data_IF_217974347562
#
_entry.id   IF_217974347562
#
_cell.length_a   1.000
_cell.length_b   1.000
_cell.length_c   1.000
_cell.angle_alpha   90.00
_cell.angle_beta   90.00
_cell.angle_gamma   90.00
#
_symmetry.space_group_name_H-M   'P 1'
#
loop_
_entity.id
_entity.type
_entity.pdbx_description
1 polymer ?
#
# COMPACT_ATOMS: atom_id res chain seq x y z
N UNK A 1 -6.37 11.92 -15.59
CA UNK A 1 -7.93 11.65 -14.77
C UNK A 1 -8.43 10.78 -16.19
N UNK A 2 -8.02 9.27 -15.54
CA UNK A 2 -8.78 8.01 -16.56
C UNK A 2 -10.05 7.78 -15.74
N UNK A 3 -10.89 7.13 -16.52
CA UNK A 3 -12.75 6.42 -16.14
C UNK A 3 -12.00 5.35 -16.78
N UNK A 4 -12.11 4.28 -16.33
CA UNK A 4 -12.62 2.64 -16.42
C UNK A 4 -13.76 2.70 -15.43
N UNK A 5 -15.03 1.71 -16.22
CA UNK A 5 -16.31 1.73 -15.73
C UNK A 5 -17.28 0.62 -16.57
N UNK A 6 -17.99 -0.17 -15.79
CA UNK A 6 -18.99 -1.20 -16.19
C UNK A 6 -20.00 -0.81 -15.29
N UNK A 7 -21.13 -1.46 -15.47
CA UNK A 7 -22.54 -1.65 -15.28
C UNK A 7 -22.59 -1.40 -13.77
N UNK A 8 -21.67 -2.28 -12.86
CA UNK A 8 -21.75 -1.75 -11.55
C UNK A 8 -20.47 -1.06 -10.68
N UNK A 9 -19.32 -0.86 -10.75
CA UNK A 9 -18.36 -0.03 -10.51
C UNK A 9 -17.80 0.80 -11.33
N UNK A 10 -17.46 2.67 -11.43
CA UNK A 10 -16.74 2.79 -11.62
C UNK A 10 -15.64 3.21 -11.09
N UNK A 11 -14.41 3.61 -11.51
CA UNK A 11 -12.69 3.85 -10.87
C UNK A 11 -12.77 5.15 -11.89
N UNK A 12 -11.98 6.09 -11.00
CA UNK A 12 -11.12 7.11 -11.11
C UNK A 12 -9.64 7.26 -10.93
N UNK A 13 -8.70 7.01 -12.13
CA UNK A 13 -7.39 6.86 -11.84
C UNK A 13 -6.34 8.10 -12.37
N UNK A 14 -5.87 8.65 -11.52
CA UNK A 14 -4.50 9.84 -12.17
C UNK A 14 -3.29 8.86 -12.71
N UNK A 15 -3.23 9.76 -13.75
CA UNK A 15 -1.31 9.74 -14.57
C UNK A 15 -0.31 9.80 -13.23
N UNK A 16 -0.95 11.19 -12.07
CA UNK A 16 -0.31 11.84 -11.55
C UNK A 16 0.40 10.23 -10.19
N UNK A 17 1.21 9.63 -10.21
CA UNK A 17 1.73 8.60 -9.15
C UNK A 17 0.30 7.14 -9.52
N UNK A 18 0.02 7.45 -10.69
CA UNK A 18 -0.98 6.52 -11.39
C UNK A 18 -1.59 5.90 -10.41
N UNK A 19 -2.17 7.40 -9.58
CA UNK A 19 -3.27 6.50 -7.62
C UNK A 19 -4.72 6.57 -8.93
N UNK A 20 -4.95 5.56 -8.06
CA UNK A 20 -6.48 5.03 -7.61
C UNK A 20 -7.24 6.20 -7.00
N UNK A 21 -8.02 7.24 -6.78
CA UNK A 21 -9.02 8.06 -6.41
C UNK A 21 -10.57 8.01 -6.30
N UNK A 22 -11.11 6.98 -6.91
CA UNK A 22 -12.42 6.95 -6.47
C UNK A 22 -12.59 5.57 -7.08
N UNK A 23 -13.28 4.80 -5.80
CA UNK A 23 -13.98 3.63 -6.56
C UNK A 23 -15.55 3.62 -6.08
N UNK A 24 -16.17 3.90 -7.12
CA UNK A 24 -17.64 4.20 -6.96
C UNK A 24 -19.00 2.85 -7.02
N UNK A 25 -19.88 2.27 -6.41
CA UNK A 25 -20.77 1.47 -7.05
C UNK A 25 -21.61 1.70 -5.73
N UNK A 26 -23.25 1.13 -6.76
CA UNK A 26 -24.22 1.40 -6.05
C UNK A 26 -24.76 2.90 -5.02
N UNK A 27 -23.75 3.66 -5.72
CA UNK A 27 -23.80 5.65 -5.53
C UNK A 27 -23.26 5.61 -4.39
N UNK A 28 -22.60 5.22 -4.05
CA UNK A 28 -21.55 5.30 -3.02
C UNK A 28 -20.06 4.93 -3.00
N UNK A 29 -18.86 5.96 -2.41
CA UNK A 29 -17.59 6.01 -2.62
C UNK A 29 -17.36 5.17 -1.75
N UNK A 30 -16.09 4.18 -1.84
CA UNK A 30 -15.23 3.32 -1.21
C UNK A 30 -14.01 3.41 -0.92
N UNK A 31 -13.63 4.78 -1.45
CA UNK A 31 -11.81 5.03 -1.35
C UNK A 31 -12.12 6.62 -0.37
N UNK A 32 -11.52 6.72 0.12
CA UNK A 32 -11.40 7.92 0.92
C UNK A 32 -10.97 9.45 -0.32
N UNK A 33 -11.48 10.25 -0.23
CA UNK A 33 -11.16 11.60 -1.07
C UNK A 33 -10.22 12.43 -0.66
N UNK A 34 -9.25 12.68 0.16
CA UNK A 34 -8.10 13.16 0.54
C UNK A 34 -7.98 14.46 0.66
N UNK A 35 -9.14 14.79 1.92
CA UNK A 35 -9.20 16.08 2.33
C UNK A 35 -7.86 16.10 3.18
N UNK A 36 -7.21 17.13 3.25
CA UNK A 36 -6.10 17.57 4.00
C UNK A 36 -6.10 17.74 5.70
N UNK A 37 -7.17 17.47 5.88
CA UNK A 37 -7.55 17.87 7.33
C UNK A 37 -7.49 16.47 7.98
N UNK A 38 -7.35 15.47 7.05
CA UNK A 38 -7.00 14.58 7.65
C UNK A 38 -5.44 13.41 7.02
N UNK A 39 -5.81 13.31 6.06
CA UNK A 39 -4.35 12.95 4.94
C UNK A 39 -4.83 13.09 3.28
N UNK A 40 -4.33 13.87 2.82
CA UNK A 40 -3.92 14.55 1.13
C UNK A 40 -3.33 13.21 0.22
N UNK A 41 -3.95 12.26 0.19
CA UNK A 41 -3.53 11.41 -0.39
C UNK A 41 -5.08 10.36 -0.49
N UNK A 42 -5.35 9.39 -1.64
CA UNK A 42 -6.34 8.14 -2.06
C UNK A 42 -5.73 7.11 -1.78
N UNK A 43 -4.48 6.71 -2.52
CA UNK A 43 -4.15 4.80 -2.68
C UNK A 43 -2.67 4.98 -3.57
N UNK A 44 -1.74 5.64 -3.02
CA UNK A 44 -0.63 6.45 -3.51
C UNK A 44 0.20 4.56 -3.79
N UNK A 45 0.74 4.74 -4.79
CA UNK A 45 1.73 3.47 -5.24
C UNK A 45 3.21 4.14 -4.76
N UNK A 46 3.47 3.20 -3.70
CA UNK A 46 5.15 3.10 -3.46
C UNK A 46 5.96 2.20 -4.15
N UNK A 47 7.13 3.04 -4.37
CA UNK A 47 8.28 2.96 -4.94
C UNK A 47 9.55 3.58 -5.20
N UNK A 48 10.60 3.86 -5.21
CA UNK A 48 11.09 2.23 -5.23
C UNK A 48 11.58 1.51 -3.93
N UNK A 49 10.33 2.26 -2.69
CA UNK A 49 11.03 1.61 -1.28
C UNK A 49 9.53 1.88 -0.78
N UNK A 50 9.58 1.15 0.17
CA UNK A 50 8.31 0.86 1.61
C UNK A 50 8.38 1.30 2.88
N UNK A 51 7.90 2.53 3.00
CA UNK A 51 8.69 3.07 4.35
C UNK A 51 9.34 4.10 4.85
N UNK A 52 10.12 4.28 5.39
CA UNK A 52 11.12 5.37 5.78
C UNK A 52 12.90 4.59 5.56
N UNK A 53 13.01 5.03 4.56
CA UNK A 53 14.93 4.72 5.20
C UNK A 53 15.33 5.17 6.47
N UNK A 54 16.17 4.88 7.08
CA UNK A 54 16.98 5.57 7.96
C UNK A 54 17.84 6.91 7.81
N UNK A 55 17.02 7.99 8.46
CA UNK A 55 17.45 9.20 8.13
C UNK A 55 17.37 9.54 6.72
N UNK A 56 16.39 9.22 6.36
CA UNK A 56 16.00 9.19 4.49
C UNK A 56 17.31 9.29 3.81
N UNK A 57 18.01 8.48 4.23
CA UNK A 57 19.20 8.07 3.13
C UNK A 57 19.69 6.32 3.20
N UNK A 58 19.95 6.38 2.25
CA UNK A 58 20.26 4.65 1.49
C UNK A 58 21.86 4.51 1.10
N UNK A 59 22.64 3.32 0.85
CA UNK A 59 23.52 3.12 0.67
C UNK A 59 23.73 2.61 -0.14
N UNK A 60 24.16 2.56 -1.74
CA UNK A 60 24.78 1.84 -2.79
C UNK A 60 25.98 2.17 -3.48
N UNK A 61 26.79 1.02 -3.40
CA UNK A 61 28.12 1.08 -4.20
C UNK A 61 28.90 2.10 -3.85
N UNK A 62 29.45 2.45 -2.60
CA UNK A 62 30.14 3.17 -1.41
C UNK A 62 29.81 5.21 -2.35
N UNK A 63 28.49 4.67 -2.32
CA UNK A 63 27.63 6.05 -2.39
C UNK A 63 26.42 6.01 -1.59
N UNK A 64 26.06 7.32 -0.97
CA UNK A 64 25.02 7.94 0.14
C UNK A 64 23.87 8.12 -0.66
N UNK A 65 22.53 8.12 -1.17
CA UNK A 65 21.23 8.75 -1.67
C UNK A 65 20.48 9.10 -0.65
N UNK A 66 20.02 9.97 -1.11
CA UNK A 66 18.39 10.32 -0.44
C UNK A 66 17.33 9.93 -1.00
N UNK A 67 16.03 9.78 0.09
CA UNK A 67 15.09 8.81 -0.27
C UNK A 67 14.13 9.34 1.26
N UNK A 68 12.88 9.60 0.62
CA UNK A 68 11.97 10.19 1.25
C UNK A 68 11.01 8.76 1.65
N UNK A 69 10.12 8.98 2.21
CA UNK A 69 9.29 8.30 2.75
C UNK A 69 8.73 7.27 1.87
N UNK A 70 8.14 6.04 1.44
CA UNK A 70 7.67 5.94 0.22
C UNK A 70 7.97 5.70 -0.82
N UNK A 71 9.70 6.38 -1.25
CA UNK A 71 9.67 6.67 -2.71
C UNK A 71 9.55 7.38 -3.07
N UNK A 72 9.35 7.54 -4.69
CA UNK A 72 9.31 8.96 -5.51
C UNK A 72 8.09 8.64 -7.06
N UNK A 73 7.43 7.49 -6.59
CA UNK A 73 6.73 7.58 -7.71
C UNK A 73 5.70 7.87 -7.62
N UNK A 74 5.09 7.86 -6.38
CA UNK A 74 3.53 8.77 -6.07
C UNK A 74 3.69 9.69 -6.17
N UNK A 75 4.92 10.46 -6.49
CA UNK A 75 4.76 11.98 -6.81
C UNK A 75 5.33 12.53 -7.95
N UNK A 76 5.58 11.76 -9.55
CA UNK A 76 5.60 11.42 -10.77
C UNK A 76 4.45 11.14 -11.37
N UNK A 77 4.42 11.66 -12.82
CA UNK A 77 3.39 11.95 -14.07
C UNK A 77 3.55 10.21 -14.74
N UNK A 78 3.03 9.34 -14.56
CA UNK A 78 3.02 8.10 -15.66
C UNK A 78 2.33 8.56 -16.65
N UNK A 79 2.84 8.01 -17.99
CA UNK A 79 2.21 7.74 -19.13
C UNK A 79 1.39 6.58 -18.83
N UNK A 80 -0.14 7.10 -20.01
CA UNK A 80 -1.30 6.07 -19.97
C UNK A 80 -0.76 5.39 -21.74
N UNK A 81 -0.63 3.61 -21.21
CA UNK A 81 0.08 3.39 -22.26
C UNK A 81 -0.95 2.23 -22.44
N UNK A 82 -2.29 1.74 -21.79
CA UNK A 82 -3.24 0.61 -22.42
C UNK A 82 -4.69 1.80 -22.01
N UNK A 83 -5.47 1.80 -22.45
CA UNK A 83 -6.64 1.55 -21.87
C UNK A 83 -7.65 0.64 -22.97
N UNK A 84 -8.53 0.41 -22.62
CA UNK A 84 -9.22 -0.39 -23.30
C UNK A 84 -10.85 -0.54 -22.21
N UNK A 85 -12.10 -1.24 -22.52
CA UNK A 85 -13.30 -1.39 -21.73
C UNK A 85 -12.84 -1.61 -20.16
N UNK A 86 -11.94 -2.74 -20.00
CA UNK A 86 -11.51 -3.53 -18.65
C UNK A 86 -10.15 -2.74 -18.19
N UNK A 87 -9.49 -2.30 -18.65
CA UNK A 87 -7.75 -1.93 -18.14
C UNK A 87 -7.62 -0.98 -18.33
N UNK A 88 -6.78 -0.48 -17.50
CA UNK A 88 -5.58 0.80 -17.93
C UNK A 88 -4.51 0.42 -17.34
N UNK A 89 -3.67 0.74 -17.85
CA UNK A 89 -2.12 0.56 -17.89
C UNK A 89 -1.62 1.95 -17.83
N UNK A 90 -0.78 2.41 -16.76
CA UNK A 90 0.08 3.53 -16.65
C UNK A 90 1.86 2.71 -16.09
N UNK A 91 2.53 3.65 -17.01
CA UNK A 91 4.01 3.49 -17.46
C UNK A 91 4.71 4.85 -16.61
N UNK A 92 5.60 4.37 -15.78
CA UNK A 92 6.98 5.26 -15.22
C UNK A 92 8.31 4.35 -15.73
N UNK A 93 9.34 5.44 -16.46
CA UNK A 93 10.35 4.86 -16.96
C UNK A 93 11.61 5.57 -15.96
N UNK A 94 12.41 4.66 -15.71
CA UNK A 94 13.89 5.98 -15.04
C UNK A 94 13.94 7.17 -16.15
N UNK A 95 14.40 8.30 -15.66
CA UNK A 95 15.02 9.52 -16.11
C UNK A 95 16.24 9.54 -15.59
N UNK A 96 17.02 10.70 -16.35
CA UNK A 96 18.42 11.34 -15.49
C UNK A 96 17.99 12.09 -14.81
N UNK A 97 16.68 12.15 -13.76
CA UNK A 97 16.10 12.96 -12.81
C UNK A 97 15.89 11.46 -11.55
N UNK A 98 15.55 10.76 -11.73
CA UNK A 98 15.14 9.36 -10.93
C UNK A 98 16.65 8.84 -10.83
N UNK A 99 17.64 8.81 -11.89
CA UNK A 99 18.73 8.16 -12.07
C UNK A 99 19.79 8.55 -10.42
N UNK A 100 19.61 10.33 -10.47
CA UNK A 100 20.33 10.96 -9.15
C UNK A 100 19.60 10.37 -7.60
N UNK A 101 18.77 9.93 -7.71
CA UNK A 101 17.54 9.74 -6.15
C UNK A 101 17.98 8.21 -6.08
N UNK A 102 17.93 7.20 -7.39
CA UNK A 102 18.00 5.70 -7.60
C UNK A 102 18.82 5.41 -8.85
N UNK A 103 19.75 4.78 -8.30
CA UNK A 103 20.93 4.39 -9.76
C UNK A 103 20.37 3.41 -10.30
N UNK A 104 19.05 3.38 -10.94
CA UNK A 104 18.62 2.01 -11.23
C UNK A 104 18.21 2.38 -12.57
N UNK A 105 18.34 1.50 -13.77
CA UNK A 105 17.36 1.92 -14.99
C UNK A 105 15.88 0.65 -14.87
N UNK A 106 14.73 1.62 -14.73
CA UNK A 106 13.75 0.38 -14.48
C UNK A 106 12.54 1.08 -15.32
N UNK A 107 11.74 0.23 -15.50
CA UNK A 107 10.23 0.55 -16.25
C UNK A 107 9.40 -0.21 -15.17
N UNK A 108 8.35 0.47 -14.68
CA UNK A 108 7.31 0.30 -13.70
C UNK A 108 5.90 0.52 -14.35
N UNK A 109 4.94 -0.58 -14.81
CA UNK A 109 3.63 -0.01 -15.07
C UNK A 109 2.90 -0.55 -13.95
N UNK A 110 1.76 0.49 -13.85
CA UNK A 110 0.51 -0.05 -12.70
C UNK A 110 -0.43 -0.54 -13.70
N UNK A 111 -0.93 -1.30 -13.54
CA UNK A 111 -2.44 -1.79 -14.76
C UNK A 111 -3.73 -2.22 -13.46
N UNK A 112 -4.78 -1.45 -13.91
CA UNK A 112 -6.21 -1.97 -13.06
C UNK A 112 -6.79 -2.24 -14.32
N UNK A 113 -7.37 -3.45 -13.57
CA UNK A 113 -8.46 -4.53 -14.45
C UNK A 113 -9.29 -4.61 -13.61
N UNK A 114 -10.47 -4.11 -14.00
CA UNK A 114 -11.78 -4.12 -13.76
C UNK A 114 -12.83 -5.40 -14.17
N UNK A 115 -13.46 -6.27 -13.36
CA UNK A 115 -14.70 -7.48 -14.22
C UNK A 115 -15.52 -7.29 -13.05
N UNK A 116 -16.76 -7.20 -13.22
CA UNK A 116 -17.89 -6.83 -12.09
C UNK A 116 -17.57 -6.13 -11.08
N UNK A 117 -17.77 -6.33 -9.97
CA UNK A 117 -16.72 -5.76 -8.65
C UNK A 117 -15.60 -6.11 -7.99
N UNK A 118 -15.07 -6.63 -9.17
CA UNK A 118 -13.98 -7.05 -8.92
C UNK A 118 -12.62 -6.10 -9.79
N UNK A 119 -11.94 -5.49 -8.75
CA UNK A 119 -10.90 -4.69 -9.24
C UNK A 119 -9.85 -5.20 -8.47
N UNK A 120 -8.28 -5.63 -9.94
CA UNK A 120 -7.30 -6.34 -9.46
C UNK A 120 -6.31 -4.79 -10.01
N UNK A 121 -4.94 -5.25 -9.22
CA UNK A 121 -4.22 -4.04 -9.21
C UNK A 121 -2.94 -4.90 -9.37
N UNK A 122 -2.04 -4.60 -11.03
CA UNK A 122 -0.91 -5.04 -10.86
C UNK A 122 0.25 -4.67 -11.33
N UNK A 123 1.45 -5.02 -10.81
CA UNK A 123 2.42 -4.27 -10.87
C UNK A 123 3.48 -5.00 -11.46
N UNK A 124 3.85 -4.40 -12.44
CA UNK A 124 5.01 -4.58 -13.87
C UNK A 124 6.15 -4.09 -13.34
N UNK A 125 7.42 -4.59 -12.85
CA UNK A 125 8.63 -3.78 -12.56
C UNK A 125 9.55 -4.65 -13.17
N UNK A 126 10.20 -3.94 -14.53
CA UNK A 126 11.43 -4.03 -15.56
C UNK A 126 12.79 -3.53 -14.74
N UNK A 127 14.04 -4.22 -14.33
CA UNK A 127 15.14 -4.17 -14.58
C UNK A 127 15.43 -3.95 -15.88
N UNK A 128 15.34 -2.75 -16.70
CA UNK A 128 16.02 -2.17 -18.09
C UNK A 128 17.86 -1.85 -17.76
N UNK A 129 18.47 -1.94 -16.68
CA UNK A 129 19.93 -1.74 -16.63
C UNK A 129 20.36 -2.66 -16.72
N UNK A 130 22.05 -2.81 -16.40
CA UNK A 130 23.08 -3.78 -16.72
C UNK A 130 23.20 -4.09 -14.88
N UNK A 131 22.63 -3.57 -14.15
CA UNK A 131 22.60 -4.48 -12.88
C UNK A 131 21.79 -4.97 -12.27
N UNK A 132 22.00 -5.53 -11.21
CA UNK A 132 21.04 -6.09 -10.18
C UNK A 132 20.46 -5.43 -9.34
N UNK A 133 19.06 -4.74 -9.82
CA UNK A 133 18.21 -3.37 -9.18
C UNK A 133 17.49 -4.34 -7.64
N UNK A 134 17.85 -3.10 -6.90
CA UNK A 134 17.23 -3.65 -5.49
C UNK A 134 15.99 -2.86 -5.22
N UNK A 135 14.88 -3.19 -5.22
CA UNK A 135 13.77 -2.33 -4.89
C UNK A 135 12.48 -2.73 -4.12
N UNK A 136 11.62 -1.75 -3.23
CA UNK A 136 10.84 -2.42 -3.01
C UNK A 136 8.96 -1.59 -3.45
N UNK A 137 8.27 -2.73 -3.59
CA UNK A 137 6.78 -2.04 -3.79
C UNK A 137 6.00 -2.48 -3.04
N UNK A 138 4.69 -1.54 -3.13
CA UNK A 138 3.53 -1.71 -2.37
C UNK A 138 2.11 -0.52 -2.44
N UNK A 139 0.86 -0.41 -1.93
CA UNK A 139 -0.15 -0.05 -2.10
C UNK A 139 -0.70 0.31 -0.81
N UNK A 140 -1.13 1.63 -0.58
CA UNK A 140 -1.59 2.46 0.27
C UNK A 140 -2.96 2.96 0.25
N UNK A 141 -3.64 1.94 0.09
CA UNK A 141 -5.35 2.56 -0.55
C UNK A 141 -6.34 2.97 0.65
N UNK A 142 -6.79 3.59 0.79
CA UNK A 142 -7.53 4.19 1.73
C UNK A 142 -9.10 4.06 1.77
N UNK A 143 -9.61 3.03 2.43
CA UNK A 143 -10.92 2.77 2.46
C UNK A 143 -11.88 3.26 3.45
N UNK A 144 -12.89 3.94 2.45
CA UNK A 144 -14.34 4.89 3.56
C UNK A 144 -14.72 3.82 4.75
N UNK A 145 -15.04 3.75 5.79
CA UNK A 145 -16.33 3.30 6.65
C UNK A 145 -17.23 3.46 6.54
N UNK A 146 -18.25 2.19 6.14
CA UNK A 146 -19.84 2.39 5.09
C UNK A 146 -20.19 2.81 6.47
N UNK A 147 -20.40 2.61 7.35
CA UNK A 147 -21.24 3.38 8.56
C UNK A 147 -20.44 4.26 9.57
N UNK A 148 -19.79 5.39 8.84
CA UNK A 148 -19.11 5.74 10.07
C UNK A 148 -19.70 7.08 10.86
N UNK A 149 -19.62 7.32 11.75
CA UNK A 149 -20.29 7.70 13.13
C UNK A 149 -19.14 8.26 13.93
N UNK A 150 -18.69 9.77 13.76
CA UNK A 150 -17.92 10.32 15.03
C UNK A 150 -18.02 10.21 16.29
N UNK A 151 -19.35 9.63 16.64
CA UNK A 151 -19.55 10.29 17.67
C UNK A 151 -19.66 9.05 18.64
N UNK A 152 -19.13 7.88 17.93
CA UNK A 152 -18.47 6.55 18.33
C UNK A 152 -17.39 5.92 18.89
N UNK A 153 -16.58 5.33 19.12
CA UNK A 153 -15.08 4.97 19.61
C UNK A 153 -15.24 3.50 18.40
N UNK A 154 -16.18 2.97 17.93
CA UNK A 154 -16.10 1.84 17.08
C UNK A 154 -15.97 2.56 15.60
N UNK A 155 -15.24 1.92 15.09
CA UNK A 155 -14.72 2.30 13.50
C UNK A 155 -15.60 1.15 12.60
N UNK A 156 -15.28 0.27 12.53
CA UNK A 156 -15.21 -1.31 11.28
C UNK A 156 -14.78 -2.51 12.63
N UNK A 157 -14.62 -3.58 12.03
CA UNK A 157 -13.67 -4.78 12.12
C UNK A 157 -12.91 -5.28 10.88
N UNK A 158 -12.10 -6.25 11.13
CA UNK A 158 -11.55 -6.64 10.44
C UNK A 158 -11.16 -8.04 10.09
N UNK A 159 -11.72 -9.22 9.23
CA UNK A 159 -11.89 -10.16 9.45
C UNK A 159 -10.84 -10.63 8.40
N UNK A 160 -10.19 -11.93 9.70
CA UNK A 160 -8.91 -12.60 9.00
C UNK A 160 -9.33 -13.49 8.59
N UNK A 161 -10.07 -14.29 8.79
CA UNK A 161 -10.71 -15.76 8.48
C UNK A 161 -11.01 -16.70 9.94
N UNK A 162 -11.79 -17.47 10.13
CA UNK A 162 -11.95 -18.21 11.17
C UNK A 162 -11.26 -18.43 12.18
N UNK A 163 -9.78 -18.92 11.22
CA UNK A 163 -8.49 -19.79 12.15
C UNK A 163 -7.73 -18.80 12.11
N UNK A 164 -7.82 -17.66 12.05
CA UNK A 164 -6.46 -16.57 12.75
C UNK A 164 -6.82 -16.36 14.00
N UNK A 165 -5.84 -17.08 14.92
CA UNK A 165 -6.20 -16.67 16.00
C UNK A 165 -5.12 -15.99 17.26
N UNK A 166 -4.19 -15.97 16.03
CA UNK A 166 -3.05 -14.69 16.87
C UNK A 166 -2.39 -14.21 15.49
N UNK A 167 -1.90 -13.22 15.75
CA UNK A 167 -0.70 -12.44 15.13
C UNK A 167 0.30 -11.88 15.09
N UNK A 168 1.64 -11.86 14.90
CA UNK A 168 2.55 -10.95 14.90
C UNK A 168 2.77 -9.88 14.01
N UNK A 169 3.07 -8.80 14.74
CA UNK A 169 3.51 -7.97 13.95
C UNK A 169 4.53 -6.91 14.74
N UNK A 170 4.93 -5.82 14.04
CA UNK A 170 5.62 -5.06 13.80
C UNK A 170 5.32 -3.67 13.85
N UNK A 171 5.31 -2.40 14.80
CA UNK A 171 5.00 -0.90 14.36
C UNK A 171 6.34 0.11 14.23
N UNK A 172 6.08 0.70 13.78
CA UNK A 172 7.16 1.95 13.13
C UNK A 172 7.58 2.72 14.48
N UNK A 173 8.52 2.87 14.85
CA UNK A 173 8.93 3.62 16.56
C UNK A 173 9.98 5.05 15.88
N UNK A 174 10.64 4.82 16.17
CA UNK A 174 11.82 6.19 15.52
C UNK A 174 12.28 6.59 15.05
N UNK A 175 11.39 7.61 14.24
CA UNK A 175 11.73 8.31 12.85
C UNK A 175 11.05 7.31 11.42
N UNK A 176 9.97 6.71 11.59
CA UNK A 176 9.07 5.85 11.33
C UNK A 176 9.85 4.57 10.61
N UNK A 177 10.92 4.25 11.26
CA UNK A 177 11.67 2.75 11.20
C UNK A 177 11.14 2.03 12.38
N UNK A 178 11.46 0.88 11.78
CA UNK A 178 10.65 -0.51 13.38
C UNK A 178 11.79 -1.04 14.09
N UNK A 179 12.18 -1.15 14.82
CA UNK A 179 12.43 -2.20 15.95
C UNK A 179 12.93 -3.07 15.52
N UNK A 180 13.59 -4.45 16.04
CA UNK A 180 13.68 -6.01 15.79
C UNK A 180 12.92 -6.38 16.08
N UNK A 181 11.84 -6.37 17.37
CA UNK A 181 11.13 -7.07 17.70
C UNK A 181 9.59 -7.01 17.67
N UNK A 182 8.85 -7.91 17.23
CA UNK A 182 7.04 -8.24 17.23
C UNK A 182 6.97 -8.05 18.23
N UNK A 183 5.35 -7.57 18.22
CA UNK A 183 4.33 -7.86 18.86
C UNK A 183 3.44 -9.36 19.16
N UNK A 184 2.68 -9.77 19.75
CA UNK A 184 1.76 -10.43 19.84
C UNK A 184 0.45 -10.09 19.65
N UNK A 185 -0.23 -10.14 18.74
CA UNK A 185 -2.21 -9.32 18.81
C UNK A 185 -2.85 -11.50 18.73
N UNK A 186 -3.87 -10.89 20.11
CA UNK A 186 -4.92 -11.68 20.02
C UNK A 186 -5.64 -11.74 19.07
N UNK A 187 -6.34 -12.59 18.15
CA UNK A 187 -7.57 -12.64 17.40
C UNK A 187 -9.03 -13.59 17.82
N UNK A 188 -9.65 -12.74 18.28
CA UNK A 188 -11.33 -13.41 18.72
C UNK A 188 -11.87 -13.54 17.41
N UNK A 189 -12.53 -15.03 17.27
CA UNK A 189 -12.83 -15.19 15.70
C UNK A 189 -12.42 -14.71 14.87
N UNK A 190 -11.72 -14.66 14.51
CA UNK A 190 -10.85 -13.89 13.49
C UNK A 190 -10.74 -12.73 12.92
N UNK A 191 -11.68 -11.85 14.25
CA UNK A 191 -11.71 -10.33 13.79
C UNK A 191 -10.88 -9.37 15.09
N UNK A 192 -10.15 -8.41 14.47
CA UNK A 192 -9.91 -7.55 14.67
C UNK A 192 -10.67 -6.24 15.17
N UNK A 193 -11.05 -5.51 16.23
CA UNK A 193 -11.94 -4.79 16.66
C UNK A 193 -11.32 -3.46 15.88
N UNK A 194 -11.77 -2.27 15.10
CA UNK A 194 -10.96 -0.97 14.96
C UNK A 194 -11.62 -0.31 15.82
N UNK A 195 -11.18 0.71 16.62
CA UNK A 195 -11.26 1.81 17.22
C UNK A 195 -10.50 2.94 17.13
N UNK A 196 -10.77 3.94 18.07
CA UNK A 196 -10.19 5.17 17.78
C UNK A 196 -8.80 5.03 18.06
N UNK A 197 -8.71 4.13 19.24
CA UNK A 197 -7.51 4.01 19.70
C UNK A 197 -6.49 3.26 19.21
N UNK A 198 -7.21 2.53 18.09
CA UNK A 198 -6.56 1.34 17.94
C UNK A 198 -4.64 1.46 17.13
N UNK A 199 -5.09 2.82 17.00
CA UNK A 199 -3.35 3.13 16.20
C UNK A 199 -2.87 3.88 16.78
N UNK A 200 -2.77 3.73 18.18
CA UNK A 200 -2.08 4.44 19.18
C UNK A 200 -0.66 4.61 19.04
N UNK A 201 -0.24 3.36 18.72
CA UNK A 201 1.24 2.80 18.62
C UNK A 201 2.08 2.98 16.96
N UNK A 202 0.73 3.85 16.28
CA UNK A 202 0.82 3.55 14.69
C UNK A 202 0.17 2.43 13.82
N UNK A 203 1.32 2.60 13.05
CA UNK A 203 0.70 1.03 11.95
C UNK A 203 1.26 -0.23 12.25
N UNK A 204 0.17 -1.32 11.94
CA UNK A 204 0.26 -2.41 12.31
C UNK A 204 0.88 -3.15 11.06
N UNK A 205 2.35 -3.88 11.03
CA UNK A 205 2.79 -4.27 9.84
C UNK A 205 2.98 -5.66 10.05
N UNK A 206 1.71 -6.34 10.05
CA UNK A 206 2.17 -7.83 9.71
C UNK A 206 2.97 -8.86 8.39
N UNK A 207 4.27 -9.15 9.15
CA UNK A 207 5.12 -9.58 8.01
C UNK A 207 4.86 -11.53 8.11
N UNK A 208 6.00 -11.65 7.41
CA UNK A 208 6.09 -13.28 6.90
C UNK A 208 4.58 -14.09 6.29
N UNK A 209 4.10 -13.30 5.27
CA UNK A 209 3.15 -14.00 4.86
C UNK A 209 2.12 -14.89 5.85
N UNK A 210 1.76 -13.75 6.88
CA UNK A 210 0.92 -14.48 7.72
C UNK A 210 -0.78 -14.59 7.28
N UNK A 211 -0.89 -13.80 6.53
CA UNK A 211 -2.26 -13.29 5.90
C UNK A 211 -1.92 -12.75 4.44
N UNK A 212 -3.41 -13.68 3.55
CA UNK A 212 -3.25 -13.41 2.57
C UNK A 212 -5.10 -12.64 1.94
N UNK A 213 -5.33 -12.28 2.88
CA UNK A 213 -6.89 -11.50 2.57
C UNK A 213 -7.42 -10.84 3.79
N UNK A 214 -7.28 -9.74 3.94
CA UNK A 214 -8.38 -9.39 4.51
C UNK A 214 -10.05 -8.35 4.26
N UNK A 215 -11.05 -9.16 5.45
CA UNK A 215 -12.72 -8.31 4.61
C UNK A 215 -12.66 -7.80 5.70
N UNK A 216 -12.80 -5.79 5.21
CA UNK A 216 -13.11 -4.84 5.86
C UNK A 216 -15.03 -4.94 6.17
N UNK A 217 -15.30 -4.40 6.97
CA UNK A 217 -16.83 -5.62 7.93
C UNK A 217 -17.24 -3.48 8.86
N UNK A 218 -18.57 -3.03 8.67
CA UNK A 218 -18.98 -2.23 8.92
C UNK A 218 -19.55 -2.76 10.63
N UNK A 219 -19.84 -1.56 11.65
CA UNK A 219 -19.94 -1.93 12.87
C UNK A 219 -20.69 -2.77 13.33
N UNK A 220 -21.67 -3.29 12.22
CA UNK A 220 -22.58 -4.41 12.41
C UNK A 220 -21.87 -5.63 11.89
N UNK A 221 -20.62 -5.98 11.87
CA UNK A 221 -20.22 -7.04 11.20
C UNK A 221 -20.84 -7.48 9.65
N UNK A 222 -21.02 -6.70 8.94
CA UNK A 222 -21.50 -6.80 7.81
C UNK A 222 -20.25 -6.58 6.54
N UNK A 223 -19.61 -7.44 6.30
CA UNK A 223 -18.98 -7.24 4.88
C UNK A 223 -19.19 -6.77 3.92
N UNK A 224 -18.42 -5.36 3.59
CA UNK A 224 -18.39 -4.93 2.02
C UNK A 224 -17.14 -4.44 1.70
N UNK A 225 -16.30 -4.82 1.93
CA UNK A 225 -15.02 -5.06 1.31
C UNK A 225 -14.06 -6.01 1.14
N UNK A 226 -13.60 -6.65 0.24
CA UNK A 226 -12.34 -7.71 0.58
C UNK A 226 -11.77 -7.38 0.00
N UNK A 227 -9.94 -6.95 0.27
CA UNK A 227 -8.91 -7.20 -0.25
C UNK A 227 -8.21 -8.43 -0.20
N UNK A 228 -7.47 -9.20 -0.95
CA UNK A 228 -6.67 -10.49 -1.67
C UNK A 228 -5.18 -10.16 -1.99
N UNK A 229 -4.05 -10.99 -1.41
CA UNK A 229 -2.93 -10.16 -1.96
C UNK A 229 -2.13 -11.37 -1.77
N UNK A 230 -0.75 -11.51 -2.80
CA UNK A 230 0.30 -12.51 -2.29
C UNK A 230 1.40 -11.86 -1.83
N UNK A 231 1.14 -10.81 -1.27
CA UNK A 231 2.77 -9.91 -0.71
C UNK A 231 2.72 -10.84 0.35
N UNK A 232 4.61 -10.68 1.22
CA UNK A 232 5.18 -11.35 2.23
C UNK A 232 4.57 -10.40 3.31
N UNK A 233 4.24 -9.35 3.15
CA UNK A 233 3.76 -8.15 4.21
C UNK A 233 2.39 -7.63 4.06
N UNK A 234 1.21 -7.09 5.06
CA UNK A 234 0.26 -6.07 4.36
C UNK A 234 0.29 -5.45 5.89
N UNK A 235 0.30 -3.74 5.49
CA UNK A 235 0.38 -3.14 6.77
C UNK A 235 -1.44 -2.86 7.18
N UNK A 236 -1.73 -1.89 8.31
CA UNK A 236 -3.17 -1.71 8.44
C UNK A 236 -2.94 -0.26 9.35
N UNK A 237 -3.48 0.65 8.39
CA UNK A 237 -3.05 2.45 9.43
C UNK A 237 -4.69 3.14 9.50
N UNK A 238 -4.38 3.62 10.42
CA UNK A 238 -5.29 5.21 10.07
C UNK A 238 -4.81 6.21 11.17
N UNK A 239 -5.11 7.24 11.23
CA UNK A 239 -4.19 8.47 11.54
C UNK A 239 -5.36 9.30 12.88
N UNK A 240 -6.18 7.66 13.68
CA UNK A 240 -7.47 8.04 13.94
C UNK A 240 -6.92 8.14 15.72
N UNK A 241 -5.69 7.83 16.08
CA UNK A 241 -4.66 8.04 17.05
C UNK A 241 -4.93 9.28 17.25
N UNK A 242 -4.92 10.44 16.40
CA UNK A 242 -4.28 12.25 16.45
C UNK A 242 -5.79 12.66 15.87
N UNK A 243 -6.50 11.97 14.98
CA UNK A 243 -7.38 12.81 14.55
C UNK A 243 -8.65 11.83 15.03
N UNK A 244 -8.96 11.88 15.92
CA UNK A 244 -10.63 11.04 16.30
C UNK A 244 -11.28 10.76 14.96
N UNK A 245 -11.98 11.76 14.27
CA UNK A 245 -13.23 11.95 13.46
C UNK A 245 -12.25 11.51 11.49
N UNK A 246 -11.68 10.37 12.10
CA UNK A 246 -11.00 10.12 10.51
C UNK A 246 -11.76 9.25 10.17
N UNK A 247 -12.16 9.34 9.21
CA UNK A 247 -13.88 8.42 8.25
C UNK A 247 -12.95 7.19 7.48
N UNK A 248 -11.44 6.95 7.76
CA UNK A 248 -11.29 5.72 6.57
C UNK A 248 -10.07 4.87 7.63
N UNK A 249 -9.47 3.80 6.88
CA UNK A 249 -8.31 2.95 6.96
C UNK A 249 -7.87 1.80 5.71
N UNK A 250 -6.22 2.56 6.00
CA UNK A 250 -5.32 1.79 5.16
C UNK A 250 -5.13 0.22 5.23
N UNK A 251 -5.31 -0.26 3.67
CA UNK A 251 -5.02 -1.95 4.32
C UNK A 251 -4.13 -1.78 2.82
N UNK A 252 -2.55 -1.85 3.32
CA UNK A 252 -1.54 -1.74 2.50
C UNK A 252 -0.67 -3.21 2.32
N UNK A 253 -1.17 -3.59 0.88
CA UNK A 253 0.07 -4.98 1.04
C UNK A 253 1.26 -4.38 0.25
N UNK A 254 2.18 -5.43 0.53
CA UNK A 254 3.69 -4.64 0.29
C UNK A 254 4.68 -5.74 0.37
N UNK A 255 5.69 -5.79 -0.58
CA UNK A 255 6.52 -6.22 -0.82
C UNK A 255 8.16 -5.11 -0.60
N UNK A 256 7.95 -5.08 0.52
CA UNK A 256 9.03 -4.71 1.43
C UNK A 256 8.53 -3.62 2.63
N UNK A 257 9.55 -2.99 3.35
CA UNK A 257 9.18 -2.30 4.49
C UNK A 257 10.11 -1.47 4.95
N UNK A 258 9.77 -0.14 5.77
CA UNK A 258 10.85 0.44 6.49
C UNK A 258 12.26 -0.25 7.52
N UNK A 259 12.92 0.67 6.61
CA UNK A 259 14.60 0.03 7.93
C UNK A 259 14.03 -0.18 9.20
N UNK A 260 15.05 -0.88 9.87
CA UNK A 260 15.13 -0.90 11.42
C UNK A 260 15.83 0.10 11.96
N UNK A 261 15.44 0.71 13.22
CA UNK A 261 16.12 1.95 13.77
C UNK A 261 17.70 1.76 13.76
N UNK A 262 18.71 2.69 13.51
CA UNK A 262 19.78 2.29 13.06
C UNK A 262 20.60 1.87 12.09
N UNK A 263 19.80 1.39 10.90
CA UNK A 263 20.21 0.69 10.17
C UNK A 263 21.38 1.48 9.39
N UNK A 264 22.32 1.24 9.18
CA UNK A 264 23.79 1.71 8.23
C UNK A 264 24.09 0.66 7.35
N UNK A 265 23.47 -0.47 6.59
CA UNK A 265 23.76 -1.36 5.79
C UNK A 265 23.74 -1.00 4.45
N UNK A 266 24.25 -1.80 3.29
CA UNK A 266 23.61 -1.73 1.84
C UNK A 266 21.98 -1.79 1.48
N UNK A 267 21.78 -0.85 0.57
CA UNK A 267 20.56 -1.08 -0.36
C UNK A 267 20.26 -2.41 -0.41
N UNK A 268 20.89 -3.36 -0.85
CA UNK A 268 20.82 -4.72 -0.77
C UNK A 268 20.41 -5.61 -0.25
N UNK A 269 20.90 -5.17 1.35
CA UNK A 269 20.80 -5.92 2.56
C UNK A 269 19.49 -5.76 3.68
N UNK A 270 19.02 -4.70 2.92
CA UNK A 270 17.83 -4.16 3.93
C UNK A 270 17.20 -5.13 3.61
N UNK A 271 15.81 -5.03 5.00
CA UNK A 271 14.78 -6.09 5.32
C UNK A 271 13.85 -6.08 3.79
N UNK A 272 13.08 -7.50 3.70
CA UNK A 272 12.66 -7.67 2.52
C UNK A 272 13.10 -6.99 1.32
N UNK A 273 14.33 -6.69 0.98
CA UNK A 273 14.23 -6.24 -0.19
C UNK A 273 14.05 -7.18 -1.23
N UNK A 274 13.68 -6.99 -2.61
CA UNK A 274 13.72 -7.41 -4.07
C UNK A 274 15.05 -7.26 -4.74
N UNK A 275 15.12 -8.10 -5.25
CA UNK A 275 16.35 -8.21 -6.29
C UNK A 275 16.12 -8.77 -7.30
N UNK A 276 16.20 -7.58 -8.35
CA UNK A 276 16.09 -8.20 -9.63
C UNK A 276 16.84 -8.39 -11.07
N UNK A 277 17.81 -9.04 -11.44
CA UNK A 277 18.57 -9.06 -12.46
C UNK A 277 18.34 -8.32 -13.64
N UNK A 278 19.17 -7.90 -14.04
CA UNK A 278 19.08 -7.50 -15.37
C UNK A 278 18.23 -8.04 -16.85
N UNK A 279 17.19 -7.34 -17.33
CA UNK A 279 16.18 -7.56 -18.14
C UNK A 279 15.11 -8.64 -17.38
N UNK A 280 14.93 -9.23 -16.08
CA UNK A 280 14.06 -9.52 -15.44
C UNK A 280 12.66 -8.99 -15.51
N UNK A 281 11.92 -9.60 -14.97
CA UNK A 281 10.62 -8.74 -14.71
C UNK A 281 10.14 -9.82 -13.42
N UNK A 282 9.68 -8.62 -12.86
CA UNK A 282 8.58 -8.79 -11.94
C UNK A 282 7.14 -8.48 -12.09
N UNK A 283 6.36 -9.03 -11.64
CA UNK A 283 5.19 -9.25 -11.42
C UNK A 283 4.39 -9.51 -10.37
N UNK A 284 3.56 -8.98 -9.61
CA UNK A 284 2.99 -9.50 -8.63
C UNK A 284 1.48 -8.11 -8.56
N UNK A 285 1.28 -7.97 -7.28
CA UNK A 285 -0.26 -7.32 -7.16
C UNK A 285 -0.94 -7.73 -6.23
N UNK A 286 -2.23 -6.98 -6.25
CA UNK A 286 -3.19 -7.34 -5.06
C UNK A 286 -4.46 -7.58 -5.61
N UNK A 287 -6.12 -7.54 -5.29
CA UNK A 287 -7.06 -7.26 -5.72
C UNK A 287 -8.06 -6.51 -4.37
N UNK A 288 -9.09 -5.76 -5.17
CA UNK A 288 -10.63 -5.24 -4.20
C UNK A 288 -11.81 -5.93 -4.80
N UNK A 289 -12.49 -6.34 -3.97
CA UNK A 289 -13.58 -7.18 -4.27
C UNK A 289 -14.91 -6.43 -3.58
N UNK A 290 -15.53 -5.82 -4.19
CA UNK A 290 -16.65 -5.01 -3.27
C UNK A 290 -17.96 -6.05 -3.19
N UNK A 291 -18.82 -6.23 -1.71
CA UNK A 291 -19.30 -7.06 -1.59
C UNK A 291 -20.79 -6.71 -1.30
#
# INVERSE_FOLDING_TARGET
>A
MVSLSNNEVTLLISEHGAELHSIKADGQEYLWQADPKFWNRHSPVLFPMVGRVWNNEYRHGGRTYSMGQHGFARDMDFTLVLLNDHEATFRLQSSEETLTRYPFAFCLEVSYVLRGRHIAVVWTVRNTGTETMHFQIGAHPAFLYRDFDANTGLRAYLDFGPHVHSLTYISPTEKGCTPCEPHTLTIEGGEMEINTSTFACDTYIFDHSQLNAITLKDRQHRPYLMMNFQTPLVAVWSPSATKPDVPFICLEPWYGRCDRVGYSGELADRDCMNHLLPGRVFCEGYSITLL
#
